data_IF_378033295352
#
_entry.id   IF_378033295352
#
_cell.length_a   1.000
_cell.length_b   1.000
_cell.length_c   1.000
_cell.angle_alpha   90.00
_cell.angle_beta   90.00
_cell.angle_gamma   90.00
#
_symmetry.space_group_name_H-M   'P 1'
#
loop_
_entity.id
_entity.type
_entity.pdbx_description
1 polymer ?
#
# COMPACT_ATOMS: atom_id res chain seq x y z
N UNK A 1 -28.52 -26.04 -20.13
CA UNK A 1 -27.01 -26.79 -20.04
C UNK A 1 -26.04 -25.84 -19.08
N UNK A 2 -26.76 -24.40 -19.40
CA UNK A 2 -25.48 -22.95 -18.80
C UNK A 2 -25.93 -22.97 -17.22
N UNK A 3 -27.30 -23.83 -17.14
CA UNK A 3 -27.97 -23.38 -15.75
C UNK A 3 -27.46 -24.19 -14.46
N UNK A 4 -27.09 -25.54 -15.12
CA UNK A 4 -26.63 -26.49 -14.21
C UNK A 4 -25.26 -26.99 -13.75
N UNK A 5 -24.40 -26.05 -14.50
CA UNK A 5 -23.04 -25.63 -14.53
C UNK A 5 -22.95 -24.70 -13.60
N UNK A 6 -23.68 -23.61 -13.54
CA UNK A 6 -23.86 -22.27 -12.25
C UNK A 6 -24.48 -22.75 -10.94
N UNK A 7 -25.24 -23.85 -10.95
CA UNK A 7 -25.56 -24.70 -9.93
C UNK A 7 -24.89 -25.52 -9.29
N UNK A 8 -23.74 -26.09 -10.13
CA UNK A 8 -23.30 -27.15 -9.57
C UNK A 8 -21.78 -26.42 -8.65
N UNK A 9 -21.58 -24.88 -9.31
CA UNK A 9 -20.28 -23.66 -9.04
C UNK A 9 -20.75 -23.56 -7.24
N UNK A 10 -21.82 -23.05 -7.44
CA UNK A 10 -22.43 -22.52 -6.32
C UNK A 10 -22.90 -23.00 -5.30
N UNK A 11 -22.58 -24.19 -5.32
CA UNK A 11 -22.91 -25.57 -3.95
C UNK A 11 -21.79 -26.11 -3.02
N UNK A 12 -20.36 -24.90 -3.20
CA UNK A 12 -19.37 -25.75 -2.56
C UNK A 12 -19.46 -24.93 -1.28
N UNK A 13 -18.82 -26.09 -0.20
CA UNK A 13 -18.95 -25.12 0.98
C UNK A 13 -17.40 -24.14 0.88
N UNK A 14 -17.31 -23.61 2.25
CA UNK A 14 -16.45 -22.15 2.33
C UNK A 14 -14.83 -23.03 1.46
N UNK A 15 -14.70 -21.83 0.30
CA UNK A 15 -13.30 -22.08 -0.10
C UNK A 15 -12.14 -22.80 0.67
N UNK A 16 -11.26 -23.64 0.52
CA UNK A 16 -10.42 -24.45 0.81
C UNK A 16 -9.03 -23.36 1.08
N UNK A 17 -7.99 -23.45 1.95
CA UNK A 17 -7.40 -22.64 1.91
C UNK A 17 -6.27 -22.88 0.94
N UNK A 18 -6.25 -23.70 0.51
CA UNK A 18 -4.86 -23.54 -0.82
C UNK A 18 -5.80 -23.00 -2.05
N UNK A 19 -7.49 -23.32 -2.07
CA UNK A 19 -7.87 -22.63 -3.38
C UNK A 19 -7.36 -21.00 -2.98
N UNK A 20 -7.85 -20.43 -1.42
CA UNK A 20 -8.24 -19.30 -1.42
C UNK A 20 -6.60 -18.25 -1.92
N UNK A 21 -5.09 -19.30 -1.75
CA UNK A 21 -4.12 -18.21 -1.97
C UNK A 21 -3.84 -18.79 -3.44
N UNK A 22 -4.60 -19.82 -4.08
CA UNK A 22 -4.41 -19.64 -5.42
C UNK A 22 -4.92 -18.90 -6.43
N UNK A 23 -5.74 -18.53 -5.91
CA UNK A 23 -6.93 -17.02 -6.17
C UNK A 23 -5.80 -15.79 -6.33
N UNK A 24 -5.12 -15.22 -4.99
CA UNK A 24 -4.53 -14.65 -4.71
C UNK A 24 -3.27 -14.46 -5.63
N UNK A 25 -2.56 -15.87 -5.82
CA UNK A 25 -1.78 -15.75 -6.79
C UNK A 25 -1.65 -15.47 -8.15
N UNK A 26 -2.96 -15.65 -8.95
CA UNK A 26 -3.30 -15.05 -10.18
C UNK A 26 -2.87 -14.45 -10.47
N UNK A 27 -2.90 -13.12 -9.54
CA UNK A 27 -2.92 -11.39 -9.38
C UNK A 27 -1.57 -10.80 -10.22
N UNK A 28 -0.65 -11.60 -9.40
CA UNK A 28 0.70 -11.27 -9.78
C UNK A 28 0.98 -12.13 -11.18
N UNK A 29 0.86 -13.33 -11.51
CA UNK A 29 0.46 -14.01 -12.53
C UNK A 29 0.03 -13.81 -14.02
N UNK A 30 -0.87 -12.88 -13.65
CA UNK A 30 -1.74 -12.23 -14.62
C UNK A 30 -0.57 -11.06 -14.95
N UNK A 31 -0.03 -9.92 -14.54
CA UNK A 31 0.89 -9.09 -15.07
C UNK A 31 2.05 -9.85 -15.33
N UNK A 32 2.50 -10.65 -14.73
CA UNK A 32 3.85 -11.41 -15.41
C UNK A 32 3.72 -11.79 -16.77
N UNK A 33 2.96 -12.26 -16.77
CA UNK A 33 1.62 -12.87 -18.33
C UNK A 33 1.86 -11.94 -18.88
N UNK A 34 1.34 -10.85 -19.03
CA UNK A 34 1.12 -9.36 -19.90
C UNK A 34 2.38 -9.05 -19.76
N UNK A 35 3.54 -8.85 -18.94
CA UNK A 35 4.84 -8.41 -19.08
C UNK A 35 5.53 -9.58 -20.15
N UNK A 36 5.59 -10.55 -20.17
CA UNK A 36 6.19 -11.38 -20.85
C UNK A 36 5.49 -11.24 -22.53
N UNK A 37 4.38 -10.72 -22.53
CA UNK A 37 3.58 -10.31 -23.77
C UNK A 37 4.25 -9.49 -24.99
N UNK A 38 4.48 -8.02 -23.42
CA UNK A 38 4.42 -6.95 -23.91
C UNK A 38 5.64 -6.77 -24.45
N UNK A 39 6.81 -7.40 -23.75
CA UNK A 39 8.24 -7.09 -23.82
C UNK A 39 9.31 -8.76 -24.30
N UNK A 40 9.85 -8.30 -25.01
CA UNK A 40 11.06 -9.41 -25.14
C UNK A 40 11.64 -10.13 -23.99
N UNK A 41 11.55 -11.50 -24.05
CA UNK A 41 12.27 -12.18 -22.97
C UNK A 41 14.14 -11.62 -22.40
N UNK A 42 14.76 -11.38 -23.45
CA UNK A 42 16.23 -10.74 -23.10
C UNK A 42 16.30 -9.48 -22.82
N UNK A 43 15.44 -8.89 -23.21
CA UNK A 43 14.98 -7.29 -23.12
C UNK A 43 14.51 -7.22 -21.11
N UNK A 44 13.64 -8.04 -21.31
CA UNK A 44 12.76 -8.08 -19.57
C UNK A 44 14.28 -8.77 -18.82
N UNK A 45 14.59 -9.97 -19.05
CA UNK A 45 16.31 -9.71 -18.02
C UNK A 45 17.41 -8.59 -18.03
N UNK A 46 17.56 -7.74 -18.96
CA UNK A 46 18.20 -6.46 -19.11
C UNK A 46 17.61 -5.83 -18.12
N UNK A 47 16.36 -5.49 -18.48
CA UNK A 47 15.89 -4.48 -17.73
C UNK A 47 15.66 -4.65 -16.02
N UNK A 48 15.23 -6.50 -15.27
CA UNK A 48 15.59 -6.59 -14.10
C UNK A 48 16.91 -6.36 -13.83
N UNK A 49 17.96 -6.45 -14.55
CA UNK A 49 19.14 -5.97 -13.83
C UNK A 49 19.51 -4.73 -13.59
N UNK A 50 18.83 -3.84 -14.90
CA UNK A 50 18.98 -1.93 -14.58
C UNK A 50 18.42 -2.03 -12.96
N UNK A 51 16.74 -2.44 -13.02
CA UNK A 51 16.51 -2.06 -11.83
C UNK A 51 16.87 -2.57 -10.71
N UNK A 52 17.39 -3.80 -10.71
CA UNK A 52 18.15 -3.82 -9.47
C UNK A 52 19.66 -3.11 -9.34
N UNK A 53 20.37 -1.89 -10.32
CA UNK A 53 21.29 -1.36 -10.02
C UNK A 53 21.26 0.03 -9.88
N UNK A 54 19.45 0.17 -10.17
CA UNK A 54 19.16 1.59 -10.04
C UNK A 54 19.06 2.27 -8.22
N UNK A 55 19.52 3.43 -8.22
CA UNK A 55 19.02 3.91 -6.81
C UNK A 55 17.54 4.16 -6.92
N UNK A 56 17.10 3.41 -5.60
CA UNK A 56 15.52 3.45 -5.30
C UNK A 56 15.15 4.61 -4.25
N UNK A 57 14.87 5.92 -4.66
CA UNK A 57 13.92 6.98 -4.63
C UNK A 57 12.49 6.89 -4.46
N UNK A 58 12.11 7.32 -3.70
CA UNK A 58 10.52 7.32 -3.69
C UNK A 58 9.33 7.59 -4.52
N UNK A 59 10.21 7.97 -6.09
CA UNK A 59 9.50 8.19 -6.91
C UNK A 59 10.44 7.64 -8.16
N UNK A 60 10.80 6.26 -8.28
CA UNK A 60 11.42 5.69 -9.40
C UNK A 60 10.95 4.78 -10.17
N UNK A 61 10.54 5.03 -10.87
CA UNK A 61 9.21 4.33 -11.71
C UNK A 61 10.23 3.08 -12.77
N UNK A 62 10.22 1.86 -12.24
CA UNK A 62 10.52 0.65 -13.17
C UNK A 62 10.21 0.54 -14.37
N UNK A 63 9.33 0.75 -14.88
CA UNK A 63 8.61 0.49 -15.97
C UNK A 63 9.78 1.80 -17.14
N UNK A 64 9.92 2.93 -16.88
CA UNK A 64 10.68 3.72 -17.16
C UNK A 64 12.19 3.74 -17.30
N UNK A 65 12.60 2.48 -16.45
CA UNK A 65 13.87 1.97 -16.18
C UNK A 65 14.30 0.67 -17.16
N UNK A 66 13.45 -0.10 -16.67
CA UNK A 66 13.74 -1.90 -17.16
C UNK A 66 12.30 -2.12 -18.15
N UNK A 67 11.49 -1.10 -18.65
CA UNK A 67 10.52 -1.46 -19.56
C UNK A 67 9.03 -2.55 -18.72
N UNK A 68 7.81 -2.53 -18.94
CA UNK A 68 6.84 -3.05 -18.78
C UNK A 68 7.04 -4.59 -18.08
N UNK A 69 7.44 -4.99 -18.93
CA UNK A 69 7.50 -6.47 -19.15
C UNK A 69 8.60 -6.97 -17.31
N UNK A 70 10.26 -6.12 -17.43
CA UNK A 70 10.97 -6.14 -16.50
C UNK A 70 9.80 -5.43 -14.95
N UNK A 71 9.52 -4.57 -15.13
CA UNK A 71 9.07 -4.09 -14.08
C UNK A 71 7.92 -4.93 -12.97
N UNK A 72 7.13 -5.72 -13.85
CA UNK A 72 5.91 -6.92 -14.21
C UNK A 72 6.22 -8.09 -13.33
N UNK A 73 7.54 -8.37 -14.23
CA UNK A 73 8.15 -9.44 -13.58
C UNK A 73 9.09 -9.39 -12.43
N UNK A 74 9.36 -8.16 -11.77
CA UNK A 74 10.19 -7.79 -10.50
C UNK A 74 8.61 -7.66 -9.59
N UNK A 75 7.56 -7.20 -10.14
CA UNK A 75 6.49 -7.11 -9.20
C UNK A 75 6.19 -8.77 -8.67
N UNK A 76 5.68 -9.28 -9.81
CA UNK A 76 4.69 -10.83 -9.76
C UNK A 76 5.76 -11.35 -8.72
N UNK A 77 7.06 -11.47 -9.11
CA UNK A 77 7.81 -12.30 -8.33
C UNK A 77 8.02 -12.09 -6.79
N UNK A 78 8.39 -10.52 -6.56
CA UNK A 78 8.49 -10.45 -5.09
C UNK A 78 7.27 -10.60 -4.48
N UNK A 79 5.79 -10.64 -5.02
CA UNK A 79 4.49 -11.06 -4.52
C UNK A 79 4.06 -12.42 -4.59
N UNK A 80 4.78 -12.90 -5.79
CA UNK A 80 4.42 -14.54 -5.19
C UNK A 80 5.14 -15.30 -4.14
N UNK A 81 6.48 -14.90 -4.32
CA UNK A 81 7.28 -14.91 -2.60
C UNK A 81 7.29 -14.73 -1.59
N UNK A 82 6.33 -13.54 -1.43
CA UNK A 82 5.88 -13.07 -0.04
C UNK A 82 4.09 -14.16 -0.23
N UNK A 83 3.47 -14.55 -1.35
CA UNK A 83 2.52 -15.35 -0.97
C UNK A 83 3.03 -16.77 -0.38
N UNK A 84 3.62 -17.04 -1.01
CA UNK A 84 4.41 -18.16 -0.71
C UNK A 84 5.25 -18.32 0.50
N UNK A 85 5.79 -17.17 1.17
CA UNK A 85 6.47 -16.93 2.54
C UNK A 85 4.92 -17.39 4.00
N UNK A 86 3.87 -16.56 2.96
CA UNK A 86 2.70 -16.59 4.41
C UNK A 86 1.84 -17.78 4.34
N UNK A 87 2.10 -18.58 2.99
CA UNK A 87 1.59 -20.03 3.16
C UNK A 87 2.33 -21.47 3.47
N UNK A 88 3.63 -21.35 3.51
CA UNK A 88 4.18 -22.11 3.94
C UNK A 88 4.58 -22.28 5.37
N UNK A 89 4.10 -20.64 6.12
CA UNK A 89 3.90 -20.64 7.58
C UNK A 89 3.02 -21.02 8.17
N UNK A 90 2.07 -21.50 7.14
CA UNK A 90 0.73 -22.11 8.12
C UNK A 90 -0.42 -21.40 7.93
N UNK A 91 -0.34 -19.65 7.56
CA UNK A 91 -1.21 -18.55 8.11
C UNK A 91 -2.30 -18.83 7.25
N UNK A 92 -3.75 -18.41 8.10
CA UNK A 92 -4.75 -18.74 6.99
C UNK A 92 -4.94 -17.30 6.36
N UNK A 93 -5.98 -17.52 4.98
CA UNK A 93 -6.17 -16.30 4.54
C UNK A 93 -7.14 -15.31 5.13
N UNK A 94 -6.49 -14.04 5.47
CA UNK A 94 -6.75 -13.08 5.96
C UNK A 94 -6.92 -11.92 5.44
N UNK A 95 -7.40 -10.80 5.41
CA UNK A 95 -7.18 -9.53 4.76
C UNK A 95 -6.16 -9.10 4.83
N UNK A 96 -5.52 -9.52 5.94
CA UNK A 96 -4.17 -9.00 5.93
C UNK A 96 -2.96 -9.82 4.96
N UNK A 97 -3.32 -10.79 5.01
CA UNK A 97 -2.94 -11.67 3.86
C UNK A 97 -3.08 -10.95 2.52
N UNK A 98 -4.24 -10.45 1.79
CA UNK A 98 -4.43 -10.02 0.50
C UNK A 98 -3.92 -8.56 0.68
N UNK A 99 -3.82 -7.61 1.82
CA UNK A 99 -3.26 -6.52 1.55
C UNK A 99 -1.61 -6.00 1.84
N UNK A 100 -1.33 -7.20 2.41
CA UNK A 100 0.04 -7.35 2.26
C UNK A 100 1.01 -8.15 0.50
N UNK A 101 0.28 -8.59 0.25
CA UNK A 101 0.37 -9.25 -1.20
C UNK A 101 0.19 -8.23 -2.45
N UNK A 102 -0.79 -7.33 -2.09
CA UNK A 102 -1.24 -6.40 -3.15
C UNK A 102 -0.20 -5.25 -3.02
N UNK A 103 0.34 -5.11 -1.73
CA UNK A 103 1.34 -3.61 -1.20
C UNK A 103 2.61 -4.57 -1.84
N UNK A 104 2.88 -5.64 -1.61
CA UNK A 104 4.30 -5.99 -2.25
C UNK A 104 4.26 -5.78 -3.75
N UNK A 105 2.85 -6.49 -4.25
CA UNK A 105 2.98 -5.96 -6.20
C UNK A 105 3.61 -4.22 -6.39
N UNK A 106 2.89 -3.97 -5.44
CA UNK A 106 2.32 -2.44 -6.19
C UNK A 106 3.69 -1.81 -6.19
N UNK A 107 4.24 -1.61 -4.44
CA UNK A 107 5.52 -1.44 -4.49
C UNK A 107 6.80 -2.10 -4.97
N UNK A 108 6.53 -2.60 -5.94
CA UNK A 108 7.48 -3.71 -6.49
C UNK A 108 7.71 -2.94 -7.91
N UNK A 109 6.64 -2.41 -8.32
CA UNK A 109 6.75 -1.69 -9.73
C UNK A 109 7.55 -0.72 -9.46
N UNK A 110 7.69 0.66 -7.97
CA UNK A 110 8.58 1.30 -7.83
C UNK A 110 9.41 1.41 -6.21
N UNK A 111 11.05 1.46 -6.80
CA UNK A 111 11.50 1.01 -5.14
C UNK A 111 11.63 -0.25 -4.41
N UNK A 112 11.37 -1.30 -4.98
CA UNK A 112 11.22 -2.39 -4.51
C UNK A 112 11.86 -3.90 -4.88
N UNK A 113 13.03 -3.84 -5.05
CA UNK A 113 13.34 -5.15 -6.15
C UNK A 113 13.67 -6.35 -5.76
N UNK A 114 14.10 -7.27 -6.02
CA UNK A 114 14.86 -8.73 -4.92
C UNK A 114 15.58 -8.61 -4.75
N UNK A 115 16.58 -8.16 -4.76
CA UNK A 115 17.81 -7.38 -3.48
C UNK A 115 17.46 -6.83 -1.92
N UNK A 116 16.76 -5.56 -2.37
CA UNK A 116 16.55 -4.81 -1.30
C UNK A 116 16.13 -4.77 -0.25
N UNK A 117 14.83 -5.99 0.01
CA UNK A 117 13.91 -6.69 1.04
C UNK A 117 14.70 -7.34 2.04
N UNK A 118 15.49 -8.29 1.96
CA UNK A 118 16.13 -9.05 2.38
C UNK A 118 16.40 -8.56 3.59
N UNK A 119 16.96 -7.83 3.67
CA UNK A 119 18.15 -7.80 5.22
C UNK A 119 17.00 -6.97 6.01
N UNK A 120 15.52 -6.22 5.84
CA UNK A 120 15.05 -6.09 6.39
C UNK A 120 14.12 -6.81 6.66
N UNK A 121 13.66 -7.72 6.30
CA UNK A 121 12.74 -8.99 6.43
C UNK A 121 13.82 -9.66 7.46
N UNK A 122 15.15 -9.86 6.99
CA UNK A 122 16.06 -10.63 8.24
C UNK A 122 16.25 -9.93 9.65
N UNK A 123 16.56 -8.11 9.72
CA UNK A 123 15.76 -7.64 11.21
C UNK A 123 14.10 -8.28 11.38
N UNK A 124 13.31 -8.27 11.45
CA UNK A 124 12.39 -8.19 11.74
C UNK A 124 12.00 -10.53 12.37
N UNK A 125 12.88 -11.06 11.55
CA UNK A 125 13.23 -12.24 12.15
C UNK A 125 13.86 -12.09 13.12
N UNK A 126 14.94 -11.66 13.20
CA UNK A 126 15.57 -11.35 14.27
C UNK A 126 15.14 -10.76 15.44
N UNK A 127 14.11 -9.68 15.49
CA UNK A 127 13.06 -9.39 16.49
C UNK A 127 12.36 -10.24 17.29
N UNK A 128 11.35 -11.33 16.10
CA UNK A 128 10.78 -12.64 16.74
C UNK A 128 12.05 -13.49 17.58
N UNK A 129 13.13 -13.64 16.96
CA UNK A 129 13.59 -15.08 17.61
C UNK A 129 14.31 -14.12 18.81
N UNK A 130 14.61 -13.00 19.02
CA UNK A 130 15.36 -12.11 20.39
C UNK A 130 14.10 -12.15 21.43
N UNK A 131 13.03 -11.64 20.75
CA UNK A 131 11.78 -11.78 21.90
C UNK A 131 10.73 -13.46 22.11
N UNK A 132 11.51 -14.39 21.66
CA UNK A 132 11.24 -15.97 21.71
C UNK A 132 9.60 -16.10 21.00
N UNK A 133 8.98 -15.66 20.03
CA UNK A 133 8.28 -15.11 19.14
C UNK A 133 8.07 -15.83 18.25
N UNK A 134 6.33 -16.24 17.58
CA UNK A 134 6.44 -16.89 15.82
C UNK A 134 6.91 -14.96 15.17
N UNK A 135 7.68 -15.94 14.08
CA UNK A 135 7.54 -14.99 12.88
C UNK A 135 6.54 -14.67 12.60
N UNK A 136 5.30 -15.72 12.48
CA UNK A 136 4.08 -14.92 11.94
C UNK A 136 3.12 -13.86 12.26
N UNK A 137 3.72 -13.91 13.62
CA UNK A 137 3.53 -12.27 14.15
C UNK A 137 3.62 -11.16 13.54
N UNK A 138 4.82 -10.86 12.64
CA UNK A 138 5.24 -10.02 12.28
C UNK A 138 5.72 -10.22 11.17
N UNK A 139 5.50 -11.04 10.17
CA UNK A 139 5.62 -10.88 9.18
C UNK A 139 5.31 -9.81 7.90
N UNK A 140 3.73 -9.89 7.92
CA UNK A 140 3.27 -8.12 7.58
C UNK A 140 3.68 -6.94 7.84
N UNK A 141 4.53 -7.10 9.19
CA UNK A 141 5.28 -6.18 9.44
C UNK A 141 6.73 -5.62 8.94
N UNK A 142 7.24 -6.82 8.60
CA UNK A 142 7.97 -7.02 7.71
C UNK A 142 8.02 -6.99 6.66
N UNK A 143 6.81 -7.38 5.41
CA UNK A 143 6.80 -7.17 4.14
C UNK A 143 6.47 -5.89 3.39
N UNK A 144 5.73 -4.73 4.70
CA UNK A 144 5.57 -3.28 4.98
C UNK A 144 6.62 -2.65 5.26
N UNK A 145 7.74 -3.17 6.03
CA UNK A 145 8.98 -2.47 6.37
C UNK A 145 9.79 -2.33 5.12
N UNK A 146 9.51 -3.17 4.23
CA UNK A 146 10.54 -3.10 3.04
C UNK A 146 10.20 -2.19 2.12
N UNK A 147 9.50 -0.41 2.70
CA UNK A 147 9.11 0.71 2.42
C UNK A 147 10.36 1.16 2.94
N UNK A 148 11.30 0.77 3.27
CA UNK A 148 12.48 1.23 3.49
C UNK A 148 13.94 0.44 2.75
N UNK A 149 13.50 0.13 1.68
CA UNK A 149 14.74 -1.00 1.24
C UNK A 149 15.03 0.47 0.24
N UNK A 150 14.65 1.65 0.04
CA UNK A 150 15.28 2.39 -0.41
C UNK A 150 16.81 2.80 0.08
N UNK A 151 16.79 2.85 1.54
CA UNK A 151 17.85 3.19 2.04
C UNK A 151 19.01 1.94 1.91
N UNK A 152 19.09 1.02 1.72
CA UNK A 152 19.35 -0.29 1.50
C UNK A 152 20.24 0.11 0.02
N UNK A 153 19.84 0.26 -0.77
CA UNK A 153 19.98 0.60 -2.08
C UNK A 153 21.14 1.76 -1.99
N UNK A 154 20.37 2.88 -1.48
CA UNK A 154 21.15 4.13 -1.59
C UNK A 154 22.66 4.18 -0.77
N UNK A 155 22.48 3.27 0.49
CA UNK A 155 23.96 2.90 1.30
C UNK A 155 24.93 2.17 0.36
N UNK A 156 24.49 1.40 -0.56
CA UNK A 156 24.85 0.51 -1.05
C UNK A 156 25.85 1.71 -2.51
N UNK A 157 24.93 2.61 -3.08
CA UNK A 157 25.40 2.91 -3.84
C UNK A 157 26.38 4.53 -3.57
N UNK A 158 27.00 4.77 -2.10
CA UNK A 158 27.65 5.73 -1.65
C UNK A 158 29.13 5.53 -1.79
N UNK A 159 29.25 6.26 -3.02
CA UNK A 159 30.52 5.92 -4.00
C UNK A 159 32.14 6.15 -3.15
N UNK A 160 31.92 6.54 -2.11
CA UNK A 160 33.72 6.49 -1.92
C UNK A 160 34.21 5.10 -0.69
N UNK A 161 33.23 4.63 -0.32
CA UNK A 161 33.63 3.50 0.38
C UNK A 161 33.91 1.72 -0.48
N UNK A 162 34.78 0.89 -0.48
CA UNK A 162 35.01 -0.34 -1.08
C UNK A 162 33.77 -1.03 -0.79
N UNK A 163 33.59 -2.14 -1.88
CA UNK A 163 32.17 -2.78 -1.76
C UNK A 163 32.12 -3.69 -0.57
N UNK A 164 33.75 -4.34 -0.02
CA UNK A 164 33.62 -4.91 1.16
C UNK A 164 33.10 -4.60 2.33
N UNK A 165 33.19 -2.74 2.41
CA UNK A 165 32.75 -2.13 3.53
C UNK A 165 31.20 -1.81 3.64
N UNK A 166 30.75 -1.24 2.05
CA UNK A 166 29.38 -0.95 1.88
C UNK A 166 28.01 -1.92 2.21
N UNK A 167 28.51 -3.48 1.70
CA UNK A 167 27.70 -4.26 1.58
C UNK A 167 27.20 -5.09 2.97
N UNK A 168 28.03 -5.55 3.83
CA UNK A 168 27.83 -5.76 5.57
C UNK A 168 27.23 -4.46 6.02
N UNK A 169 27.98 -3.55 5.55
CA UNK A 169 27.00 -2.12 6.52
C UNK A 169 25.28 -1.76 5.83
N UNK A 170 25.26 -1.84 4.63
CA UNK A 170 24.18 -1.64 4.49
C UNK A 170 23.05 -2.89 4.75
N UNK A 171 23.42 -4.27 5.28
CA UNK A 171 22.69 -5.27 5.35
C UNK A 171 22.54 -5.39 7.09
N UNK A 172 23.78 -4.82 7.70
CA UNK A 172 23.77 -4.48 9.39
C UNK A 172 22.48 -3.09 9.43
N UNK A 173 22.65 -2.33 8.65
CA UNK A 173 21.33 -1.37 8.79
C UNK A 173 20.18 -1.74 8.47
N UNK A 174 20.00 -2.19 7.30
CA UNK A 174 18.43 -2.69 7.05
C UNK A 174 17.99 -3.88 8.11
N UNK A 175 18.82 -4.78 8.70
CA UNK A 175 18.49 -5.31 9.67
C UNK A 175 18.40 -4.69 11.06
N UNK A 176 19.12 -3.66 11.25
CA UNK A 176 18.12 -2.63 12.47
C UNK A 176 17.25 -2.30 12.24
N UNK A 177 17.09 -2.01 11.43
CA UNK A 177 15.58 -1.51 10.93
C UNK A 177 14.47 -2.18 10.88
N UNK A 178 14.73 -3.46 10.48
CA UNK A 178 13.51 -4.34 10.47
C UNK A 178 13.54 -4.40 12.34
N UNK A 179 14.73 -4.34 12.67
CA UNK A 179 14.56 -5.05 14.46
C UNK A 179 13.75 -4.02 15.12
N UNK A 180 13.85 -2.47 14.77
CA UNK A 180 13.08 -1.80 15.46
C UNK A 180 11.43 -1.40 14.94
N UNK A 181 11.38 -2.20 13.65
CA UNK A 181 10.48 -1.51 12.80
C UNK A 181 8.83 -2.14 13.91
N UNK A 182 8.85 -3.44 14.50
CA UNK A 182 7.69 -4.20 15.44
C UNK A 182 7.27 -3.64 16.61
N UNK A 183 8.00 -2.90 17.70
CA UNK A 183 7.75 -2.32 18.35
C UNK A 183 7.23 -0.69 18.09
N UNK A 184 7.68 0.43 17.06
CA UNK A 184 7.92 1.30 16.52
C UNK A 184 6.38 0.99 15.82
N UNK A 185 5.90 0.48 14.95
CA UNK A 185 4.44 0.06 14.63
C UNK A 185 3.68 -0.14 15.35
N UNK A 186 3.71 -0.61 16.60
CA UNK A 186 3.19 -1.26 17.70
C UNK A 186 2.40 0.26 18.66
N UNK A 187 3.38 1.19 18.98
CA UNK A 187 3.89 2.16 19.58
C UNK A 187 2.64 3.07 18.90
N UNK A 188 3.02 3.37 16.99
CA UNK A 188 2.49 4.46 16.40
C UNK A 188 0.66 3.89 16.50
N UNK A 189 0.62 2.23 15.62
CA UNK A 189 -0.91 2.34 16.11
C UNK A 189 -1.88 3.05 17.31
N UNK A 190 -1.24 3.18 18.57
CA UNK A 190 -1.72 3.21 19.80
C UNK A 190 -2.01 5.08 19.41
N UNK A 191 -0.82 5.87 19.10
CA UNK A 191 -1.00 6.75 19.27
C UNK A 191 -2.28 7.42 18.17
N UNK A 192 -2.33 6.70 17.32
CA UNK A 192 -3.50 7.35 16.20
C UNK A 192 -4.98 6.57 16.11
N UNK A 193 -5.02 5.47 17.39
CA UNK A 193 -5.91 4.62 17.48
C UNK A 193 -6.55 3.97 16.37
N UNK A 194 -5.66 3.64 15.43
CA UNK A 194 -6.51 2.99 14.57
C UNK A 194 -7.34 4.22 13.39
N UNK A 195 -7.40 4.86 13.45
CA UNK A 195 -7.65 5.95 12.48
C UNK A 195 -6.51 5.84 10.92
N UNK A 196 -5.46 5.68 11.11
CA UNK A 196 -4.47 5.43 9.54
C UNK A 196 -4.50 4.09 9.13
N UNK A 197 -4.69 3.88 8.05
CA UNK A 197 -4.96 2.41 7.91
C UNK A 197 -2.98 2.14 7.73
N UNK A 198 -2.30 3.09 7.63
CA UNK A 198 -1.31 2.96 7.17
C UNK A 198 0.08 2.52 8.24
N UNK A 199 -0.50 2.17 9.21
CA UNK A 199 0.71 2.23 10.18
C UNK A 199 2.21 2.09 10.23
N UNK A 200 2.17 1.17 9.39
CA UNK A 200 3.72 1.03 8.78
C UNK A 200 3.99 1.68 8.52
N UNK A 201 3.41 2.51 7.58
CA UNK A 201 4.09 3.59 6.85
C UNK A 201 4.45 5.11 8.10
N UNK A 202 3.93 4.61 9.01
CA UNK A 202 3.66 6.04 9.89
C UNK A 202 5.19 5.38 10.33
N UNK A 203 5.27 4.14 10.99
CA UNK A 203 6.47 3.59 11.86
C UNK A 203 7.30 4.01 11.01
N UNK A 204 7.69 3.54 9.64
CA UNK A 204 8.54 3.47 8.95
C UNK A 204 9.14 4.94 8.69
N UNK A 205 8.55 6.21 8.80
CA UNK A 205 8.64 7.28 8.38
C UNK A 205 9.13 7.94 9.45
N UNK A 206 9.05 7.33 10.54
CA UNK A 206 9.58 8.17 12.24
C UNK A 206 11.28 7.74 12.28
N UNK A 207 11.71 5.81 11.49
CA UNK A 207 12.68 5.51 11.42
C UNK A 207 13.63 6.43 10.63
N UNK A 208 13.02 6.25 9.25
CA UNK A 208 13.43 7.09 8.25
C UNK A 208 13.62 8.63 8.79
N UNK A 209 12.88 9.15 9.60
CA UNK A 209 13.51 10.52 9.44
C UNK A 209 15.20 10.55 11.14
N UNK A 210 14.75 9.58 11.63
CA UNK A 210 15.89 9.11 12.46
C UNK A 210 17.57 8.61 11.77
N UNK A 211 17.20 8.28 10.85
CA UNK A 211 18.33 7.49 10.12
C UNK A 211 19.02 8.22 9.05
N UNK A 212 18.13 8.99 8.17
CA UNK A 212 18.22 10.32 7.11
C UNK A 212 19.04 11.57 7.86
N UNK A 213 18.63 11.45 9.03
CA UNK A 213 19.08 12.65 9.86
C UNK A 213 20.59 12.20 10.21
N UNK A 214 20.63 11.24 10.62
CA UNK A 214 22.06 10.66 10.98
C UNK A 214 23.16 10.74 9.72
N UNK A 215 22.51 9.99 8.48
CA UNK A 215 24.02 9.97 7.57
C UNK A 215 24.00 11.73 7.20
N UNK A 216 22.70 12.58 7.36
CA UNK A 216 22.86 14.15 6.99
C UNK A 216 23.90 14.27 8.07
N UNK A 217 23.72 14.27 9.26
CA UNK A 217 25.28 14.51 10.13
C UNK A 217 26.29 14.32 9.92
N UNK A 218 26.62 12.94 9.35
CA UNK A 218 28.27 13.00 8.96
C UNK A 218 28.26 13.10 7.44
N UNK A 219 27.41 14.22 6.95
CA UNK A 219 28.16 14.64 5.62
C UNK A 219 27.49 13.86 4.19
N UNK A 220 26.47 12.59 4.20
CA UNK A 220 26.08 11.83 3.31
C UNK A 220 25.16 13.09 2.89
N UNK A 221 25.09 13.03 1.17
CA UNK A 221 24.21 13.67 1.18
C UNK A 221 23.18 12.70 0.32
N UNK A 222 21.88 13.21 0.09
CA UNK A 222 20.80 12.17 -0.27
C UNK A 222 20.03 12.98 -1.61
N UNK A 223 20.14 12.71 -2.79
CA UNK A 223 20.03 12.72 -3.99
C UNK A 223 18.34 12.42 -3.98
N UNK A 224 17.05 13.60 -4.27
CA UNK A 224 16.28 13.37 -4.86
C UNK A 224 15.93 13.16 -5.81
N UNK A 225 15.44 11.70 -6.76
CA UNK A 225 15.32 11.22 -7.92
C UNK A 225 13.69 11.50 -7.66
N UNK A 226 13.31 11.51 -9.41
CA UNK A 226 11.90 11.78 -10.43
C UNK A 226 12.32 11.19 -11.10
N UNK A 227 11.79 9.70 -11.20
CA UNK A 227 11.27 9.21 -12.41
C UNK A 227 10.13 8.71 -13.11
N UNK A 228 9.43 9.37 -13.68
CA UNK A 228 7.65 9.11 -14.23
C UNK A 228 7.68 8.92 -15.73
N UNK A 229 6.73 7.14 -15.65
CA UNK A 229 6.58 6.72 -16.82
C UNK A 229 5.46 7.69 -17.14
N UNK A 230 4.71 7.83 -18.55
CA UNK A 230 3.62 8.53 -19.41
C UNK A 230 3.67 7.70 -20.80
N UNK A 231 2.43 7.65 -20.44
CA UNK A 231 2.38 7.23 -22.80
C UNK A 231 1.31 6.32 -22.67
N UNK A 232 1.60 5.43 -21.51
CA UNK A 232 1.12 3.68 -21.21
C UNK A 232 -0.39 3.68 -20.87
N UNK A 233 -1.34 4.59 -20.64
CA UNK A 233 -2.69 4.79 -20.22
C UNK A 233 -3.15 3.98 -20.51
N UNK A 234 -3.64 3.70 -21.51
CA UNK A 234 -4.95 3.18 -22.18
C UNK A 234 -4.88 1.80 -21.84
N UNK A 235 -3.46 1.22 -22.19
CA UNK A 235 -3.11 -0.10 -22.09
C UNK A 235 -3.19 -0.74 -20.72
N UNK A 236 -2.73 0.23 -19.94
CA UNK A 236 -2.32 -0.19 -18.24
C UNK A 236 -4.49 0.10 -17.64
N UNK A 237 -4.90 0.72 -18.13
CA UNK A 237 -6.36 1.21 -17.72
C UNK A 237 -6.83 -0.39 -18.01
N UNK A 238 -6.93 -0.79 -19.43
CA UNK A 238 -7.29 -2.19 -20.01
C UNK A 238 -6.82 -3.14 -18.97
N UNK A 239 -5.82 -3.53 -18.90
CA UNK A 239 -5.06 -4.88 -17.84
C UNK A 239 -5.83 -4.32 -16.56
N UNK A 240 -6.05 -3.29 -15.92
CA UNK A 240 -6.32 -3.06 -14.63
C UNK A 240 -7.83 -3.14 -14.49
N UNK A 241 -8.94 -2.55 -15.44
CA UNK A 241 -10.31 -2.68 -15.77
C UNK A 241 -10.70 -3.87 -15.99
N UNK A 242 -10.01 -4.80 -17.14
CA UNK A 242 -10.02 -6.43 -16.67
C UNK A 242 -10.01 -7.61 -15.76
N UNK A 243 -8.74 -7.10 -15.28
CA UNK A 243 -8.40 -7.50 -13.87
C UNK A 243 -9.81 -7.46 -13.10
N UNK A 244 -9.82 -6.08 -12.18
CA UNK A 244 -11.20 -5.48 -11.35
C UNK A 244 -12.64 -5.96 -11.74
N UNK A 245 -12.79 -6.10 -13.47
CA UNK A 245 -13.76 -6.64 -13.45
C UNK A 245 -14.14 -8.03 -13.54
N UNK A 246 -12.92 -8.46 -13.75
CA UNK A 246 -12.73 -10.16 -13.15
C UNK A 246 -12.85 -10.68 -11.92
N UNK A 247 -12.59 -9.91 -11.00
CA UNK A 247 -12.75 -9.89 -9.53
C UNK A 247 -14.25 -9.91 -9.17
N UNK A 248 -15.05 -8.90 -9.92
CA UNK A 248 -16.00 -8.75 -9.52
C UNK A 248 -16.93 -9.97 -9.46
N UNK A 249 -16.82 -9.85 -11.40
CA UNK A 249 -17.22 -10.80 -11.79
C UNK A 249 -17.12 -12.17 -11.35
N UNK A 250 -16.16 -12.91 -10.99
CA UNK A 250 -15.61 -14.31 -10.20
C UNK A 250 -16.42 -14.21 -8.59
N UNK A 251 -16.33 -12.94 -8.16
CA UNK A 251 -17.27 -13.07 -7.09
C UNK A 251 -18.68 -13.31 -6.76
N UNK A 252 -19.38 -12.94 -7.92
CA UNK A 252 -20.61 -13.09 -7.89
C UNK A 252 -20.99 -14.34 -8.62
N UNK A 253 -19.84 -15.41 -8.96
CA UNK A 253 -19.89 -16.72 -9.60
C UNK A 253 -20.01 -17.47 -8.32
N UNK A 254 -18.93 -17.12 -7.37
CA UNK A 254 -18.56 -18.41 -6.58
C UNK A 254 -19.86 -18.23 -4.97
N UNK A 255 -19.96 -17.03 -5.27
CA UNK A 255 -21.36 -16.80 -3.84
C UNK A 255 -22.84 -15.81 -4.28
N UNK A 256 -23.45 -16.64 -3.50
CA UNK A 256 -25.16 -15.69 -3.97
C UNK A 256 -25.53 -14.49 -3.70
N UNK A 257 -25.17 -13.93 -2.31
CA UNK A 257 -25.36 -13.12 -1.22
C UNK A 257 -24.73 -12.06 -1.46
N UNK A 258 -23.60 -12.03 -2.23
CA UNK A 258 -22.56 -10.92 -2.29
C UNK A 258 -22.84 -9.32 -2.20
N UNK A 259 -23.94 -9.13 -2.68
CA UNK A 259 -24.56 -8.02 -3.03
C UNK A 259 -24.75 -7.49 -1.14
N UNK A 260 -25.85 -8.33 -0.84
CA UNK A 260 -26.21 -7.84 0.52
C UNK A 260 -25.43 -7.77 1.68
N UNK A 261 -23.87 -8.60 1.65
CA UNK A 261 -22.95 -8.27 2.42
C UNK A 261 -21.83 -7.44 2.25
N UNK A 262 -22.03 -7.22 0.50
CA UNK A 262 -21.05 -6.03 0.20
C UNK A 262 -21.67 -4.61 0.65
N UNK A 263 -23.10 -4.46 0.85
CA UNK A 263 -23.93 -3.41 1.25
C UNK A 263 -23.46 -3.97 3.36
N UNK A 264 -22.89 -4.89 3.68
CA UNK A 264 -22.71 -4.82 5.36
C UNK A 264 -20.91 -4.01 5.45
N UNK A 265 -20.36 -4.36 4.15
CA UNK A 265 -18.98 -3.18 4.49
C UNK A 265 -19.38 -2.22 4.44
N UNK A 266 -19.88 -1.40 3.59
CA UNK A 266 -20.19 0.09 3.68
C UNK A 266 -20.82 0.77 4.87
N UNK A 267 -21.22 -0.69 5.90
CA UNK A 267 -22.16 0.24 7.12
C UNK A 267 -20.97 0.47 8.05
N UNK A 268 -19.94 -0.21 7.78
CA UNK A 268 -18.31 -0.09 8.49
C UNK A 268 -17.63 1.17 8.78
N UNK A 269 -17.25 1.32 9.95
CA UNK A 269 -16.15 2.52 9.74
C UNK A 269 -14.77 2.14 9.25
N UNK A 270 -14.21 1.06 9.28
CA UNK A 270 -13.39 0.55 8.41
C UNK A 270 -11.92 1.18 9.18
N UNK A 271 -12.21 0.80 10.34
CA UNK A 271 -10.91 1.33 11.71
C UNK A 271 -9.93 -0.04 11.30
N UNK A 272 -8.62 0.56 11.58
CA UNK A 272 -7.65 -0.54 11.48
C UNK A 272 -7.25 -1.51 12.60
N UNK A 273 -7.31 -2.97 11.69
CA UNK A 273 -7.67 -4.14 12.50
C UNK A 273 -9.27 -5.05 11.81
N UNK A 274 -9.93 -4.03 11.20
CA UNK A 274 -10.71 -4.70 10.16
C UNK A 274 -10.08 -5.89 9.37
N UNK A 275 -11.16 -7.07 9.53
CA UNK A 275 -11.00 -7.75 8.24
C UNK A 275 -12.23 -8.46 7.69
N UNK A 276 -12.45 -8.09 6.64
CA UNK A 276 -13.64 -8.23 5.69
C UNK A 276 -13.78 -9.67 5.21
N UNK A 277 -12.19 -10.19 5.13
CA UNK A 277 -12.86 -11.53 4.94
C UNK A 277 -13.20 -12.71 5.75
N UNK A 278 -12.81 -12.12 7.16
CA UNK A 278 -13.52 -12.82 8.44
C UNK A 278 -15.25 -12.34 8.82
N UNK A 279 -14.91 -11.25 8.94
CA UNK A 279 -16.28 -10.34 8.81
C UNK A 279 -17.71 -11.04 7.66
N UNK A 280 -17.07 -10.31 6.47
CA UNK A 280 -17.81 -10.45 5.70
C UNK A 280 -17.65 -11.47 4.11
N UNK A 281 -16.77 -12.41 4.51
CA UNK A 281 -16.23 -13.34 3.70
C UNK A 281 -15.34 -12.84 2.55
N UNK A 282 -14.78 -13.91 2.03
CA UNK A 282 -13.84 -13.85 0.89
C UNK A 282 -14.31 -13.36 -0.61
N UNK A 283 -15.79 -13.74 -1.08
CA UNK A 283 -16.27 -13.40 -2.16
C UNK A 283 -16.62 -12.16 -2.02
N UNK A 284 -18.02 -11.63 -0.69
CA UNK A 284 -18.15 -9.90 -0.70
C UNK A 284 -16.25 -8.80 -1.18
N UNK A 285 -15.28 -9.59 0.13
CA UNK A 285 -14.22 -8.41 0.12
C UNK A 285 -14.08 -8.58 -1.37
N UNK A 286 -13.97 -10.08 -1.89
CA UNK A 286 -13.10 -9.23 -3.89
C UNK A 286 -13.98 -8.68 -4.69
N UNK A 287 -15.40 -8.31 -4.27
CA UNK A 287 -16.14 -7.47 -4.90
C UNK A 287 -16.20 -6.28 -4.65
N UNK A 288 -15.50 -6.09 -3.09
CA UNK A 288 -14.85 -4.61 -2.77
C UNK A 288 -13.83 -4.25 -3.25
N UNK A 289 -13.03 -5.25 -3.74
CA UNK A 289 -11.57 -4.70 -3.95
C UNK A 289 -11.81 -4.22 -5.52
N UNK A 290 -12.76 -4.96 -5.92
CA UNK A 290 -12.64 -4.67 -7.75
C UNK A 290 -13.20 -3.43 -7.80
N UNK A 291 -14.83 -3.16 -6.99
CA UNK A 291 -15.44 -1.71 -7.34
C UNK A 291 -14.79 -0.64 -7.01
N UNK A 292 -13.67 -0.83 -6.25
CA UNK A 292 -12.53 0.08 -5.70
C UNK A 292 -11.27 0.48 -6.53
N UNK A 293 -11.47 -0.49 -7.01
CA UNK A 293 -10.11 -0.84 -7.87
C UNK A 293 -10.14 -0.42 -9.76
N UNK A 294 -11.80 -0.13 -9.81
CA UNK A 294 -12.22 0.16 -10.76
C UNK A 294 -12.41 1.82 -10.79
N UNK A 295 -12.78 2.60 -9.46
CA UNK A 295 -13.48 3.67 -9.44
C UNK A 295 -12.26 4.36 -9.39
N UNK A 296 -11.23 3.57 -8.45
CA UNK A 296 -9.89 4.73 -8.13
C UNK A 296 -8.93 4.43 -9.27
N UNK A 297 -8.89 3.73 -10.47
CA UNK A 297 -8.44 3.82 -11.56
C UNK A 297 -9.23 4.77 -13.09
N UNK A 298 -10.42 5.09 -12.42
CA UNK A 298 -10.98 5.95 -13.34
C UNK A 298 -11.17 7.15 -12.71
N UNK A 299 -10.21 7.26 -11.28
CA UNK A 299 -9.99 8.63 -10.51
C UNK A 299 -9.02 9.87 -11.07
N UNK A 300 -7.94 8.24 -11.21
CA UNK A 300 -6.84 9.02 -11.76
C UNK A 300 -6.60 9.56 -13.03
N UNK A 301 -7.23 8.73 -14.26
CA UNK A 301 -7.66 9.11 -15.43
C UNK A 301 -8.33 10.60 -15.55
N UNK A 302 -9.68 10.34 -14.55
CA UNK A 302 -10.24 11.75 -14.57
C UNK A 302 -9.27 13.04 -14.30
N UNK A 303 -8.86 13.19 -13.09
CA UNK A 303 -7.51 13.65 -12.81
C UNK A 303 -6.45 14.52 -13.78
N UNK A 304 -6.52 13.50 -14.92
CA UNK A 304 -5.60 14.00 -15.70
C UNK A 304 -4.33 13.37 -15.20
N UNK A 305 -4.01 12.43 -14.57
CA UNK A 305 -2.73 11.45 -14.52
C UNK A 305 -2.44 10.55 -15.02
N UNK A 306 -1.24 9.87 -15.57
CA UNK A 306 -0.46 8.73 -16.13
C UNK A 306 -0.92 7.73 -15.23
N UNK A 307 -1.33 6.57 -16.06
CA UNK A 307 -0.87 5.12 -15.48
C UNK A 307 0.41 4.53 -15.04
N UNK A 308 1.20 4.38 -14.42
CA UNK A 308 2.42 3.72 -14.45
C UNK A 308 2.56 2.65 -13.20
N UNK A 309 4.07 2.98 -12.87
CA UNK A 309 4.25 2.06 -11.66
C UNK A 309 3.96 2.48 -10.01
N UNK A 310 4.15 3.52 -9.94
CA UNK A 310 3.44 4.44 -8.46
C UNK A 310 2.35 4.42 -8.73
N UNK A 311 1.29 5.05 -9.72
CA UNK A 311 0.25 5.06 -9.59
C UNK A 311 -0.73 3.81 -9.48
N UNK A 312 -0.37 2.50 -10.46
CA UNK A 312 -0.70 1.48 -10.26
C UNK A 312 -0.54 0.98 -9.04
N UNK A 313 0.47 1.25 -8.36
CA UNK A 313 0.76 0.55 -6.79
C UNK A 313 -0.18 1.14 -5.95
N UNK A 314 -0.03 2.62 -6.14
CA UNK A 314 -1.00 3.36 -5.62
C UNK A 314 -2.55 2.69 -5.36
N UNK A 315 -3.14 2.24 -6.74
CA UNK A 315 -4.33 1.92 -6.82
C UNK A 315 -4.07 0.44 -6.17
N UNK A 316 -3.09 -0.21 -6.59
CA UNK A 316 -3.15 -1.56 -5.81
C UNK A 316 -2.84 -1.56 -3.90
N UNK A 317 -2.75 -0.30 -3.49
CA UNK A 317 -2.63 -0.24 -1.92
C UNK A 317 -4.86 0.34 -1.41
N UNK A 318 -4.83 1.33 -2.44
CA UNK A 318 -6.27 1.72 -2.22
C UNK A 318 -7.42 -0.51 -2.41
N UNK A 319 -7.04 -1.42 -3.86
CA UNK A 319 -7.48 -2.33 -3.39
C UNK A 319 -6.66 -3.47 -2.40
N UNK A 320 -6.09 -3.62 -1.66
CA UNK A 320 -4.74 -4.52 -0.56
C UNK A 320 -6.06 -3.42 0.65
N UNK A 321 -5.85 -2.58 0.45
CA UNK A 321 -6.59 -2.28 1.86
C UNK A 321 -8.06 -2.15 1.97
N UNK A 322 -8.70 -2.67 0.94
CA UNK A 322 -10.58 -2.99 0.75
C UNK A 322 -10.69 -4.47 1.29
N UNK A 323 -9.25 -4.94 1.98
CA UNK A 323 -9.78 -6.04 2.77
C UNK A 323 -9.81 -5.88 3.92
N UNK A 324 -9.17 -4.68 4.03
CA UNK A 324 -8.90 -4.16 5.65
C UNK A 324 -9.73 -3.33 6.08
N UNK A 325 -10.36 -2.37 5.42
CA UNK A 325 -11.25 -1.24 6.33
C UNK A 325 -11.95 0.02 4.66
N UNK A 326 -11.27 -0.41 3.89
CA UNK A 326 -11.83 0.43 2.95
C UNK A 326 -12.97 0.40 1.67
N UNK A 327 -13.69 1.09 1.48
CA UNK A 327 -14.45 1.07 0.70
C UNK A 327 -15.32 2.47 -0.07
N UNK A 328 -15.86 2.57 -0.82
CA UNK A 328 -16.04 3.92 -1.27
C UNK A 328 -16.72 4.95 -0.88
N UNK A 329 -17.51 4.61 0.36
CA UNK A 329 -18.12 5.31 1.00
C UNK A 329 -17.35 6.29 2.27
N UNK A 330 -16.08 5.63 2.13
CA UNK A 330 -14.92 5.91 3.32
C UNK A 330 -14.01 6.50 2.74
N UNK A 331 -13.58 6.37 1.48
CA UNK A 331 -12.46 6.73 0.58
C UNK A 331 -12.11 8.05 -0.29
N UNK A 332 -13.84 8.33 -0.65
CA UNK A 332 -14.25 9.13 -1.72
C UNK A 332 -14.13 10.73 -1.27
N UNK A 333 -14.85 10.90 0.10
CA UNK A 333 -14.71 12.18 0.27
C UNK A 333 -12.97 12.16 1.33
N UNK A 334 -12.51 11.92 1.54
CA UNK A 334 -11.34 12.06 1.57
C UNK A 334 -9.87 12.46 0.51
N UNK A 335 -10.20 11.26 -1.01
CA UNK A 335 -10.18 12.26 -2.44
C UNK A 335 -10.43 13.35 -2.65
N UNK A 336 -11.84 13.47 -2.25
CA UNK A 336 -12.44 14.79 -2.46
C UNK A 336 -11.82 16.19 -1.40
N UNK A 337 -11.44 15.48 -0.77
CA UNK A 337 -10.75 16.57 -0.10
C UNK A 337 -9.00 17.08 -0.59
N UNK A 338 -8.15 16.17 -1.01
CA UNK A 338 -7.26 16.28 -2.03
C UNK A 338 -7.50 16.87 -2.81
N UNK A 339 -8.77 16.76 -3.71
CA UNK A 339 -8.95 17.52 -5.15
C UNK A 339 -9.49 18.77 -4.42
N UNK A 340 -9.91 19.24 -4.17
CA UNK A 340 -10.30 20.59 -3.15
C UNK A 340 -8.68 21.42 -2.94
N UNK A 341 -8.28 20.62 -2.68
CA UNK A 341 -7.13 21.15 -2.02
C UNK A 341 -6.10 21.69 -3.80
N UNK A 342 -5.75 20.80 -4.56
CA UNK A 342 -5.46 21.41 -5.27
C UNK A 342 -6.01 22.60 -6.36
N UNK A 343 -7.41 22.84 -6.34
CA UNK A 343 -8.26 24.39 -6.61
C UNK A 343 -7.13 25.33 -5.81
N UNK A 344 -6.62 25.84 -4.57
CA UNK A 344 -6.22 26.70 -3.98
C UNK A 344 -5.13 25.85 -3.32
N UNK A 345 -4.90 25.11 -3.99
CA UNK A 345 -3.06 25.35 -3.10
C UNK A 345 -2.23 25.03 -4.90
N UNK A 346 -0.97 25.75 -4.87
CA UNK A 346 0.41 25.80 -5.38
C UNK A 346 0.93 24.92 -6.73
N UNK A 347 0.27 23.60 -6.27
CA UNK A 347 0.45 22.27 -6.81
C UNK A 347 -1.13 21.89 -8.21
N UNK A 348 -0.63 21.21 -9.06
CA UNK A 348 -1.85 20.47 -9.62
C UNK A 348 -1.88 19.03 -9.55
N UNK A 349 -3.42 18.59 -9.38
CA UNK A 349 -3.99 16.92 -9.35
C UNK A 349 -2.94 16.54 -9.63
N UNK A 350 -2.30 16.67 -11.27
CA UNK A 350 -1.70 15.82 -11.99
C UNK A 350 -0.41 15.67 -11.83
N UNK A 351 0.34 16.81 -10.67
CA UNK A 351 1.53 16.15 -10.39
C UNK A 351 2.12 15.02 -10.13
N UNK A 352 3.40 14.28 -10.13
CA UNK A 352 3.10 13.13 -9.55
C UNK A 352 3.43 12.78 -8.41
N UNK A 353 3.65 13.60 -7.36
CA UNK A 353 3.66 13.71 -5.99
C UNK A 353 2.14 13.81 -5.02
N UNK A 354 1.71 14.97 -6.18
CA UNK A 354 0.01 15.12 -5.92
C UNK A 354 -1.17 13.74 -5.88
N UNK A 355 -0.82 13.35 -7.26
CA UNK A 355 -1.61 12.09 -7.76
C UNK A 355 -1.01 10.98 -6.61
N UNK A 356 0.00 10.71 -6.31
CA UNK A 356 0.64 10.02 -5.32
C UNK A 356 -0.31 10.22 -4.04
N UNK A 357 -0.53 11.28 -3.41
CA UNK A 357 -0.97 11.91 -2.53
C UNK A 357 -2.49 11.62 -2.33
N UNK A 358 -3.09 11.88 -3.61
CA UNK A 358 -4.65 11.66 -4.15
C UNK A 358 -5.01 10.24 -3.75
N UNK A 359 -4.46 8.98 -4.46
CA UNK A 359 -4.45 7.61 -4.25
C UNK A 359 -3.87 7.09 -2.87
N UNK A 360 -3.28 7.65 -2.09
CA UNK A 360 -2.70 7.60 -0.64
C UNK A 360 -3.32 7.97 0.55
N UNK A 361 -3.80 8.77 0.07
CA UNK A 361 -4.73 9.70 1.01
C UNK A 361 -5.89 8.77 1.88
N UNK A 362 -6.18 8.24 1.07
CA UNK A 362 -7.37 6.78 1.71
C UNK A 362 -6.40 6.41 3.39
N UNK A 363 -5.53 6.38 3.12
CA UNK A 363 -5.29 5.82 4.28
C UNK A 363 -5.89 6.49 5.81
N UNK A 364 -6.31 7.40 5.45
CA UNK A 364 -7.57 8.15 6.34
C UNK A 364 -8.96 7.91 6.11
N UNK A 365 -9.07 7.31 5.58
CA UNK A 365 -11.17 6.56 5.29
C UNK A 365 -10.85 6.13 6.41
N UNK A 366 -11.05 5.76 7.61
CA UNK A 366 -11.51 5.64 8.90
C UNK A 366 -12.01 7.20 9.75
N UNK A 367 -11.77 7.96 9.43
CA UNK A 367 -11.96 9.59 9.36
C UNK A 367 -13.39 9.71 9.15
N UNK A 368 -13.18 9.46 7.66
CA UNK A 368 -14.61 9.53 7.24
C UNK A 368 -15.84 8.85 7.37
N UNK A 369 -15.13 7.61 7.48
CA UNK A 369 -16.04 6.53 8.43
C UNK A 369 -16.80 7.07 9.68
N UNK A 370 -15.61 7.48 10.73
CA UNK A 370 -16.43 7.56 11.91
C UNK A 370 -17.09 8.75 11.90
N UNK A 371 -16.39 9.85 11.77
CA UNK A 371 -16.68 11.49 11.94
C UNK A 371 -17.83 11.62 10.94
N UNK A 372 -18.01 11.17 9.52
CA UNK A 372 -18.23 11.57 7.93
C UNK A 372 -17.94 12.45 7.43
N UNK A 373 -18.44 12.55 6.03
CA UNK A 373 -18.27 13.29 5.00
C UNK A 373 -16.97 14.58 5.01
N UNK A 374 -17.48 15.32 6.03
CA UNK A 374 -16.76 16.37 6.20
C UNK A 374 -15.69 16.23 7.23
N UNK A 375 -15.65 15.68 7.80
CA UNK A 375 -13.97 15.02 8.41
C UNK A 375 -13.03 14.40 7.15
N UNK A 376 -13.91 13.13 6.39
CA UNK A 376 -13.17 12.95 5.18
C UNK A 376 -12.42 14.01 4.80
N UNK A 377 -13.29 15.08 4.14
CA UNK A 377 -12.63 16.27 3.66
C UNK A 377 -11.68 17.23 3.66
N UNK A 378 -11.49 17.27 4.62
CA UNK A 378 -10.93 18.01 6.00
C UNK A 378 -9.67 17.46 5.99
N UNK A 379 -9.79 15.61 6.00
CA UNK A 379 -8.83 14.90 6.65
C UNK A 379 -7.65 14.68 5.44
N UNK A 380 -8.45 14.62 4.05
CA UNK A 380 -8.01 14.28 2.72
C UNK A 380 -7.08 16.02 2.38
N UNK A 381 -7.92 17.06 2.51
CA UNK A 381 -7.32 18.43 2.11
C UNK A 381 -5.87 18.65 3.17
N UNK A 382 -5.94 18.10 4.48
CA UNK A 382 -4.52 18.60 5.33
C UNK A 382 -4.02 17.70 4.93
N UNK A 383 -4.36 15.98 4.81
CA UNK A 383 -3.07 14.96 4.14
C UNK A 383 -2.00 15.72 3.27
N UNK A 384 -2.65 16.30 1.60
CA UNK A 384 -2.34 16.72 0.79
C UNK A 384 -1.17 17.60 1.06
N UNK A 385 -1.39 18.59 1.85
CA UNK A 385 -0.25 19.78 2.61
C UNK A 385 0.96 18.71 3.07
N UNK A 386 0.48 17.84 4.04
CA UNK A 386 1.78 17.14 4.99
C UNK A 386 2.54 15.95 3.84
N UNK A 387 1.63 15.48 3.07
CA UNK A 387 2.69 14.67 1.83
C UNK A 387 3.81 15.05 1.10
N UNK A 388 3.11 16.07 0.60
CA UNK A 388 4.06 17.27 -0.10
C UNK A 388 5.25 18.01 0.54
N UNK A 389 4.99 17.47 1.54
CA UNK A 389 6.38 18.61 2.37
C UNK A 389 7.11 18.12 3.28
N UNK A 390 6.23 16.37 4.17
CA UNK A 390 7.19 15.31 5.19
C UNK A 390 8.79 14.87 4.35
N UNK A 391 8.34 14.72 2.73
CA UNK A 391 9.86 14.53 1.86
C UNK A 391 11.22 14.68 2.12
N UNK A 392 10.93 16.18 3.15
CA UNK A 392 12.62 17.04 2.86
C UNK A 392 13.00 16.11 4.46
N UNK A 393 12.38 15.80 5.19
CA UNK A 393 13.12 15.14 6.66
C UNK A 393 13.78 13.79 6.51
N UNK A 394 13.38 12.73 4.97
CA UNK A 394 13.70 11.34 5.05
C UNK A 394 14.63 11.57 3.33
N UNK A 395 14.21 12.80 2.95
CA UNK A 395 15.16 12.72 1.80
C UNK A 395 14.41 11.61 0.50
N UNK A 396 13.26 11.35 0.72
CA UNK A 396 12.74 10.25 -0.46
C UNK A 396 13.07 8.84 -0.44
N UNK A 397 13.31 8.20 1.04
CA UNK A 397 13.96 7.08 1.07
C UNK A 397 12.67 6.56 1.63
N UNK A 398 11.61 6.89 2.34
CA UNK A 398 10.27 5.95 2.90
C UNK A 398 9.37 5.97 1.77
N UNK A 399 9.30 4.58 0.70
CA UNK A 399 8.01 4.67 -0.09
C UNK A 399 7.00 4.67 0.51
N UNK A 400 6.65 4.41 1.46
CA UNK A 400 4.91 4.81 2.26
C UNK A 400 5.12 6.14 3.16
N UNK A 401 5.80 6.88 2.41
CA UNK A 401 5.35 8.64 2.21
C UNK A 401 3.83 9.09 3.15
N UNK A 402 3.53 8.57 2.11
CA UNK A 402 1.64 9.10 2.37
C UNK A 402 1.23 8.54 4.00
N UNK A 403 1.81 7.19 4.36
CA UNK A 403 1.63 6.43 5.94
C UNK A 403 2.16 7.30 6.58
N UNK A 404 3.16 8.02 6.38
CA UNK A 404 3.57 8.84 7.51
C UNK A 404 2.93 10.01 7.54
N UNK A 405 3.14 11.01 6.37
CA UNK A 405 1.84 12.04 6.50
C UNK A 405 0.21 11.67 6.95
N UNK A 406 -0.40 10.36 6.80
CA UNK A 406 -1.21 9.86 7.27
C UNK A 406 -1.17 9.77 9.10
N UNK A 407 -0.37 8.88 9.34
CA UNK A 407 -0.37 8.97 10.53
C UNK A 407 -0.12 10.08 11.30
N UNK A 408 0.81 11.47 10.77
CA UNK A 408 0.30 12.59 11.65
C UNK A 408 -1.04 13.24 11.43
N UNK A 409 -1.37 13.25 10.35
CA UNK A 409 -2.96 13.56 10.37
C UNK A 409 -3.74 13.22 11.01
N UNK A 410 -3.72 12.26 10.97
CA UNK A 410 -4.54 11.65 12.19
C UNK A 410 -4.34 11.15 13.84
N UNK A 411 -3.36 11.67 13.89
CA UNK A 411 -2.89 11.97 15.58
C UNK A 411 -3.19 13.60 16.06
N UNK A 412 -3.24 14.02 15.09
CA UNK A 412 -3.45 15.81 14.93
C UNK A 412 -5.11 15.64 15.09
N UNK A 413 -5.80 15.48 13.96
CA UNK A 413 -6.78 15.88 13.38
C UNK A 413 -8.01 15.28 14.10
N UNK A 414 -7.73 14.15 14.97
CA UNK A 414 -9.14 12.82 15.56
C UNK A 414 -9.27 13.44 16.67
N UNK A 415 -7.72 13.80 18.01
CA UNK A 415 -8.19 14.75 18.97
C UNK A 415 -8.99 15.89 18.88
N UNK A 416 -8.64 16.51 17.98
CA UNK A 416 -9.41 17.67 17.97
C UNK A 416 -10.76 17.48 17.40
N UNK A 417 -11.24 16.84 16.62
CA UNK A 417 -12.62 16.72 16.00
C UNK A 417 -13.57 15.83 17.61
N UNK A 418 -12.58 15.17 18.15
CA UNK A 418 -13.59 14.04 19.45
C UNK A 418 -13.23 15.47 20.44
N UNK A 419 -12.34 16.30 20.98
CA UNK A 419 -12.62 17.56 22.04
C UNK A 419 -13.87 18.36 21.52
N UNK A 420 -14.27 18.33 19.87
CA UNK A 420 -14.99 19.46 19.63
C UNK A 420 -16.29 18.70 19.67
N UNK A 421 -16.67 17.55 19.82
CA UNK A 421 -17.51 16.85 19.77
C UNK A 421 -18.15 16.63 21.23
N UNK A 422 -17.26 16.16 21.84
CA UNK A 422 -17.06 16.19 23.55
C UNK A 422 -17.87 17.41 24.21
N UNK A 423 -17.39 18.60 23.33
CA UNK A 423 -18.29 19.76 24.19
C UNK A 423 -19.56 19.95 23.55
N UNK A 424 -19.66 19.05 22.42
CA UNK A 424 -21.08 19.93 21.87
C UNK A 424 -22.47 18.93 22.55
N UNK A 425 -21.79 17.62 22.95
CA UNK A 425 -22.62 16.64 23.61
C UNK A 425 -22.92 17.05 25.06
N UNK A 426 -21.66 18.03 25.82
CA UNK A 426 -22.19 18.53 27.18
C UNK A 426 -22.95 19.45 27.10
N UNK A 427 -22.62 20.63 26.06
CA UNK A 427 -24.26 21.56 26.09
C UNK A 427 -25.01 21.21 25.57
N UNK A 428 -25.77 20.10 24.61
CA UNK A 428 -26.66 19.67 24.09
C UNK A 428 -27.77 19.26 26.43
N UNK A 429 -26.63 18.75 26.88
CA UNK A 429 -27.28 18.06 27.67
C UNK A 429 -27.49 19.03 28.89
N UNK A 430 -26.85 20.34 28.96
CA UNK A 430 -26.98 21.54 29.58
C UNK A 430 -28.54 22.26 29.26
N UNK A 431 -28.46 21.97 27.79
CA UNK A 431 -30.06 22.78 27.04
C UNK A 431 -31.16 22.09 27.49
N UNK A 432 -31.13 20.94 27.97
CA UNK A 432 -32.46 20.00 27.88
C UNK A 432 -32.39 19.64 29.31
N UNK A 433 -31.77 20.48 30.12
CA UNK A 433 -32.51 20.27 31.88
C UNK A 433 -32.97 21.33 31.74
#
# INVERSE_FOLDING_TARGET
MTGQLLHKFRNHGPLSRRTKFLILALVPVYFMAAGLILQPADEVWRGIVTIIREPDFLITDYIAIGGIGAAFINAGVLALISIAIVYFLGMDMSGHTITSCFLMFGFSLFGKNILNIWSIMMGVCLYAFYHKTSVTRYIYVGFYGTSLSPIITQLMTVGHLPLAVRLPFSILVGMIIGFVLPPLSTHTHYSHKGYSLYNVGFASGIIATVIVSLMKSFGLQTEARLIWSTGNDVLFARLLLGLFGGMILFSCLIAESVWKRYMEIWKTYGLSGTDYVKSEGFAPTLFNMGVNGIASTLIVLLAGGDLNGPTIGGIFTIVGFSATGKHLRNILPVMAGVILGSFVKTWNISDPSAMLALLLSTTLAPIAGEFGVVAGVLAGFLHASVALNVGIVYGGMNLYNNGFAGGIIAMFLVPVIQSVRDRRARARTHDSL
#
